data_IF_295919722573
#
_entry.id   IF_295919722573
#
_cell.length_a   1.000
_cell.length_b   1.000
_cell.length_c   1.000
_cell.angle_alpha   90.00
_cell.angle_beta   90.00
_cell.angle_gamma   90.00
#
_symmetry.space_group_name_H-M   'P 1'
#
loop_
_entity.id
_entity.type
_entity.pdbx_description
1 polymer ?
#
# COMPACT_ATOMS: atom_id res chain seq x y z
N UNK A 1 -16.92 -35.24 51.82
CA UNK A 1 -16.40 -35.39 51.16
C UNK A 1 -15.12 -36.35 51.27
N UNK A 2 -14.80 -37.15 50.42
CA UNK A 2 -13.74 -38.24 50.75
C UNK A 2 -12.32 -37.10 50.39
N UNK A 3 -11.38 -37.47 51.54
CA UNK A 3 -9.97 -36.80 51.72
C UNK A 3 -9.58 -37.07 50.08
N UNK A 4 -9.83 -38.16 49.34
CA UNK A 4 -9.10 -38.66 47.74
C UNK A 4 -9.69 -37.93 47.02
N UNK A 5 -11.14 -37.27 46.91
CA UNK A 5 -11.66 -36.44 46.48
C UNK A 5 -10.99 -35.36 45.55
N UNK A 6 -10.35 -34.57 47.22
CA UNK A 6 -9.86 -33.76 47.34
C UNK A 6 -8.42 -33.55 46.74
N UNK A 7 -7.48 -34.91 46.95
CA UNK A 7 -6.52 -34.88 46.53
C UNK A 7 -6.38 -34.97 44.34
N UNK A 8 -7.44 -35.65 44.14
CA UNK A 8 -7.53 -35.89 42.72
C UNK A 8 -8.01 -34.21 42.17
N UNK A 9 -8.65 -34.17 42.49
CA UNK A 9 -9.21 -32.46 42.11
C UNK A 9 -7.43 -31.65 42.21
N UNK A 10 -6.76 -31.75 43.61
CA UNK A 10 -5.82 -30.33 43.36
C UNK A 10 -4.81 -31.27 42.59
N UNK A 11 -4.50 -32.48 42.30
CA UNK A 11 -3.24 -32.85 41.14
C UNK A 11 -3.88 -32.32 39.29
N UNK A 12 -5.25 -32.56 39.33
CA UNK A 12 -5.96 -32.16 38.19
C UNK A 12 -5.43 -30.53 37.91
N UNK A 13 -5.50 -29.95 38.69
CA UNK A 13 -5.55 -28.11 38.43
C UNK A 13 -3.63 -28.18 38.58
N UNK A 14 -2.98 -28.72 39.27
CA UNK A 14 -1.71 -29.02 39.31
C UNK A 14 -1.49 -29.63 37.86
N UNK A 15 -1.81 -30.07 37.42
CA UNK A 15 -1.29 -30.57 36.16
C UNK A 15 -1.90 -29.93 34.62
N UNK A 16 -2.87 -29.15 34.72
CA UNK A 16 -3.50 -27.69 34.06
C UNK A 16 -2.31 -26.89 34.18
N UNK A 17 -1.89 -26.51 35.41
CA UNK A 17 -0.92 -25.39 35.49
C UNK A 17 0.12 -26.05 34.88
N UNK A 18 0.70 -27.09 35.33
CA UNK A 18 1.63 -27.34 34.23
C UNK A 18 1.68 -27.55 32.94
N UNK A 19 0.84 -27.91 32.51
CA UNK A 19 0.93 -27.78 30.99
C UNK A 19 0.52 -26.39 30.68
N UNK A 20 -0.04 -25.55 31.16
CA UNK A 20 -0.29 -23.87 30.88
C UNK A 20 1.02 -23.08 30.84
N UNK A 21 1.40 -23.56 31.98
CA UNK A 21 3.33 -22.84 32.32
C UNK A 21 4.09 -23.37 30.86
N UNK A 22 4.02 -24.89 30.70
CA UNK A 22 4.55 -25.12 29.18
C UNK A 22 4.37 -24.82 28.15
N UNK A 23 3.27 -24.43 27.99
CA UNK A 23 3.00 -23.88 26.40
C UNK A 23 3.25 -22.42 26.45
N UNK A 24 3.45 -21.97 27.65
CA UNK A 24 4.01 -20.40 27.63
C UNK A 24 5.43 -20.96 27.66
N UNK A 25 6.07 -21.27 27.92
CA UNK A 25 7.13 -21.20 27.60
C UNK A 25 7.83 -21.97 26.45
N UNK A 26 6.94 -22.69 25.97
CA UNK A 26 7.11 -22.39 24.15
C UNK A 26 6.60 -20.91 23.28
N UNK A 27 5.78 -20.31 23.97
CA UNK A 27 5.13 -19.51 23.38
C UNK A 27 6.23 -18.21 23.58
N UNK A 28 6.78 -18.27 24.49
CA UNK A 28 7.51 -17.15 25.32
C UNK A 28 9.23 -17.36 25.12
N UNK A 29 9.53 -17.37 23.98
CA UNK A 29 11.02 -17.51 23.93
C UNK A 29 11.81 -16.92 24.90
N UNK A 30 12.93 -18.25 25.78
CA UNK A 30 13.51 -18.53 27.06
C UNK A 30 14.20 -16.57 26.98
N UNK A 31 14.29 -16.46 27.90
CA UNK A 31 14.89 -14.72 28.10
C UNK A 31 16.29 -15.46 27.37
N UNK A 32 17.25 -16.31 27.55
CA UNK A 32 18.56 -16.28 27.10
C UNK A 32 18.89 -16.00 25.81
N UNK A 33 17.69 -15.96 25.16
CA UNK A 33 17.33 -15.90 23.48
C UNK A 33 18.04 -14.53 23.62
N UNK A 34 17.68 -13.41 24.59
CA UNK A 34 17.34 -11.99 24.35
C UNK A 34 19.21 -11.58 24.64
N UNK A 35 19.75 -12.37 25.09
CA UNK A 35 20.93 -12.15 25.71
C UNK A 35 22.33 -11.55 24.32
N UNK A 36 21.74 -12.22 23.24
CA UNK A 36 22.94 -11.82 22.00
C UNK A 36 22.06 -11.57 20.87
N UNK A 37 21.19 -10.51 21.06
CA UNK A 37 20.30 -9.60 20.38
C UNK A 37 19.81 -8.13 20.66
N UNK A 38 20.25 -8.18 21.78
CA UNK A 38 20.36 -7.07 22.84
C UNK A 38 21.55 -5.94 23.00
N UNK A 39 22.49 -6.47 22.98
CA UNK A 39 23.82 -5.81 23.34
C UNK A 39 24.15 -4.40 22.10
N UNK A 40 23.74 -4.28 20.88
CA UNK A 40 23.66 -3.34 20.03
C UNK A 40 22.57 -2.15 20.21
N UNK A 41 21.66 -1.77 20.88
CA UNK A 41 20.82 -0.58 20.89
C UNK A 41 20.33 -0.08 22.06
N UNK A 42 21.51 0.09 23.16
CA UNK A 42 20.90 1.06 24.07
C UNK A 42 22.75 1.39 24.84
N UNK A 43 23.16 2.56 23.93
CA UNK A 43 24.74 3.27 25.03
C UNK A 43 24.88 4.81 24.05
N UNK A 44 23.91 5.71 24.41
CA UNK A 44 23.99 7.23 24.22
C UNK A 44 23.99 7.34 25.95
N UNK A 45 24.75 7.41 27.04
CA UNK A 45 24.64 7.61 27.98
C UNK A 45 25.17 8.98 28.11
N UNK A 46 24.85 10.31 28.01
CA UNK A 46 24.80 11.89 28.21
C UNK A 46 26.07 11.78 29.02
N UNK A 47 27.39 12.36 28.42
CA UNK A 47 28.29 12.54 29.73
C UNK A 47 28.73 14.03 29.19
N UNK A 48 27.72 15.27 30.32
CA UNK A 48 27.66 16.06 30.66
C UNK A 48 29.17 16.08 31.22
N UNK A 49 30.19 16.91 31.65
CA UNK A 49 31.16 17.60 32.26
C UNK A 49 32.20 17.81 31.57
N UNK A 50 32.69 19.31 31.32
CA UNK A 50 32.80 20.57 32.25
C UNK A 50 33.61 21.38 31.17
N UNK A 51 33.32 23.29 30.75
CA UNK A 51 33.87 23.98 30.48
C UNK A 51 35.41 23.95 31.16
N UNK A 52 36.60 24.03 29.53
CA UNK A 52 37.57 24.82 30.41
C UNK A 52 37.98 25.72 29.18
N UNK A 53 39.18 26.44 29.12
CA UNK A 53 39.03 28.37 29.48
C UNK A 53 39.50 28.75 28.29
N UNK A 54 39.38 30.09 28.23
CA UNK A 54 39.84 31.12 27.05
C UNK A 54 40.99 30.95 27.50
N UNK A 55 42.09 31.25 26.39
CA UNK A 55 43.23 31.65 26.63
C UNK A 55 43.42 32.31 24.88
N UNK A 56 43.54 33.87 25.18
CA UNK A 56 43.86 34.47 23.87
C UNK A 56 45.19 34.31 23.28
N UNK A 57 44.87 34.17 22.04
CA UNK A 57 46.48 34.58 21.09
C UNK A 57 45.88 35.94 19.79
N UNK A 58 46.05 36.92 20.24
CA UNK A 58 45.60 38.31 19.00
C UNK A 58 46.84 37.57 17.79
N UNK A 59 46.13 37.01 17.09
CA UNK A 59 46.80 37.61 15.38
C UNK A 59 46.55 38.34 14.75
N UNK A 60 46.99 39.61 14.40
CA UNK A 60 46.64 41.09 13.69
C UNK A 60 46.39 40.44 12.23
N UNK A 61 45.39 40.22 11.37
CA UNK A 61 45.42 40.87 9.91
C UNK A 61 44.16 41.54 9.58
N UNK A 62 44.80 42.96 9.33
CA UNK A 62 43.95 43.87 8.25
C UNK A 62 43.43 43.65 7.09
N UNK A 63 42.28 43.17 6.83
CA UNK A 63 41.68 43.62 5.09
C UNK A 63 40.92 44.50 5.15
N UNK A 64 41.07 44.78 4.19
CA UNK A 64 40.48 46.19 3.39
C UNK A 64 39.20 45.70 3.14
N UNK A 65 38.19 47.36 3.37
CA UNK A 65 36.73 47.30 2.92
C UNK A 65 36.40 47.10 1.64
N UNK A 66 35.89 46.76 1.29
CA UNK A 66 34.85 46.76 -0.15
C UNK A 66 33.54 46.36 0.61
N UNK A 67 32.57 47.53 0.09
CA UNK A 67 31.16 46.79 -0.30
C UNK A 67 31.03 46.33 -1.27
N UNK A 68 29.39 45.27 -1.10
CA UNK A 68 28.73 45.14 -1.92
C UNK A 68 27.14 44.78 -1.51
N UNK A 69 26.44 45.28 -1.98
CA UNK A 69 25.37 45.34 -1.95
C UNK A 69 24.75 44.37 -2.21
N UNK A 70 24.17 43.38 -1.62
CA UNK A 70 23.09 42.35 -2.30
C UNK A 70 22.17 42.65 -2.31
N UNK A 71 21.61 42.76 -3.47
CA UNK A 71 19.99 42.57 -4.00
C UNK A 71 19.33 41.22 -3.81
N UNK A 72 18.28 41.70 -2.58
CA UNK A 72 17.32 40.69 -2.50
C UNK A 72 16.28 40.35 -3.60
N UNK A 73 16.31 39.12 -4.49
CA UNK A 73 15.19 39.27 -4.91
C UNK A 73 13.73 38.77 -4.49
N UNK A 74 12.46 39.56 -4.55
CA UNK A 74 11.35 39.53 -3.98
C UNK A 74 10.43 38.17 -4.95
N UNK A 75 10.31 37.07 -4.28
CA UNK A 75 10.07 35.86 -4.59
C UNK A 75 8.70 36.32 -5.05
N UNK A 76 7.91 36.25 -6.27
CA UNK A 76 6.32 36.24 -6.62
C UNK A 76 5.87 35.59 -6.03
N UNK A 77 4.65 35.46 -5.63
CA UNK A 77 3.28 34.27 -5.17
C UNK A 77 3.39 33.65 -6.23
N UNK A 78 3.65 32.15 -6.85
CA UNK A 78 3.31 31.10 -7.95
C UNK A 78 1.87 30.74 -7.19
N UNK A 79 0.63 31.37 -8.53
CA UNK A 79 -0.60 30.93 -8.70
C UNK A 79 -0.67 29.88 -9.16
N UNK A 80 -1.17 28.47 -8.14
CA UNK A 80 -1.67 27.41 -8.02
C UNK A 80 -2.67 27.09 -9.53
N UNK A 81 -2.99 26.38 -10.27
CA UNK A 81 -4.10 26.16 -11.40
C UNK A 81 -5.14 25.28 -10.31
N UNK A 82 -6.20 25.87 -10.25
CA UNK A 82 -7.42 25.48 -9.81
C UNK A 82 -7.17 23.91 -10.72
N UNK A 83 -8.17 23.01 -9.38
CA UNK A 83 -8.04 21.53 -10.17
C UNK A 83 -9.74 21.62 -10.96
N UNK A 84 -9.25 20.94 -12.16
CA UNK A 84 -10.26 20.93 -13.09
C UNK A 84 -11.12 19.92 -12.46
N UNK A 85 -12.49 20.26 -12.43
CA UNK A 85 -13.70 19.59 -12.08
C UNK A 85 -14.28 18.81 -13.54
N UNK A 86 -13.53 17.57 -13.65
CA UNK A 86 -14.22 16.36 -14.20
C UNK A 86 -15.63 16.07 -13.94
N UNK A 87 -17.09 17.15 -14.73
CA UNK A 87 -18.17 16.72 -14.61
C UNK A 87 -18.38 15.18 -15.23
N UNK A 88 -19.12 14.33 -14.99
CA UNK A 88 -18.87 13.18 -15.54
C UNK A 88 -20.78 13.21 -15.78
N UNK A 89 -21.10 13.86 -16.89
CA UNK A 89 -22.47 13.81 -17.65
C UNK A 89 -22.58 12.33 -17.39
N UNK A 90 -23.49 11.87 -16.73
CA UNK A 90 -24.05 10.09 -17.03
C UNK A 90 -25.37 10.01 -18.30
N UNK A 91 -24.83 9.72 -19.25
CA UNK A 91 -25.95 9.77 -20.22
C UNK A 91 -26.56 8.03 -20.02
N UNK A 92 -27.76 8.30 -19.97
CA UNK A 92 -28.88 7.38 -19.52
C UNK A 92 -29.07 6.18 -20.43
N UNK A 93 -28.77 4.72 -20.31
CA UNK A 93 -28.82 3.99 -20.92
C UNK A 93 -30.55 3.55 -20.96
N UNK A 94 -31.00 3.84 -21.77
CA UNK A 94 -32.51 3.81 -22.05
C UNK A 94 -32.79 2.56 -23.08
N UNK A 95 -33.08 1.43 -22.19
CA UNK A 95 -33.58 -0.09 -22.79
C UNK A 95 -35.33 0.08 -23.42
N UNK A 96 -35.09 -0.11 -24.52
CA UNK A 96 -36.32 -0.44 -25.39
C UNK A 96 -36.54 -1.84 -25.67
N UNK A 97 -37.56 -2.63 -25.20
CA UNK A 97 -37.91 -3.61 -25.83
C UNK A 97 -38.66 -3.87 -27.05
N UNK A 98 -38.35 -4.12 -28.46
CA UNK A 98 -38.88 -4.56 -29.74
C UNK A 98 -39.51 -5.40 -29.55
N UNK A 99 -40.69 -5.85 -29.25
CA UNK A 99 -41.82 -6.69 -29.97
C UNK A 99 -41.89 -6.87 -31.08
N UNK A 100 -42.34 -8.08 -31.33
CA UNK A 100 -42.82 -8.18 -32.96
C UNK A 100 -44.31 -8.16 -33.06
N UNK A 101 -45.03 -6.78 -33.65
CA UNK A 101 -46.17 -6.75 -34.45
C UNK A 101 -46.38 -7.56 -35.80
N UNK A 102 -47.42 -8.12 -36.05
CA UNK A 102 -47.64 -9.38 -36.87
C UNK A 102 -49.23 -9.18 -36.37
N UNK A 103 -50.36 -8.44 -37.50
CA UNK A 103 -51.89 -8.29 -37.60
C UNK A 103 -52.50 -9.45 -37.69
N UNK A 104 -53.65 -10.26 -38.00
CA UNK A 104 -54.66 -9.49 -38.47
C UNK A 104 -55.75 -10.68 -37.96
N UNK A 105 -57.55 -10.29 -37.72
CA UNK A 105 -58.43 -10.26 -37.79
C UNK A 105 -58.56 -11.98 -36.92
N UNK A 106 -59.80 -11.64 -36.39
CA UNK A 106 -60.93 -12.66 -36.65
C UNK A 106 -62.28 -12.69 -35.16
N UNK A 107 -62.92 -12.89 -34.69
CA UNK A 107 -64.00 -13.75 -34.29
C UNK A 107 -64.02 -14.78 -33.27
N UNK A 108 -64.79 -14.09 -31.67
CA UNK A 108 -65.32 -15.32 -31.20
C UNK A 108 -65.76 -16.45 -31.46
N UNK A 109 -66.06 -17.83 -31.01
CA UNK A 109 -66.60 -18.22 -30.30
C UNK A 109 -66.67 -19.02 -28.95
N UNK A 110 -66.93 -18.82 -27.71
CA UNK A 110 -66.93 -20.12 -26.62
C UNK A 110 -67.81 -21.01 -27.19
N UNK A 111 -67.00 -22.17 -26.50
CA UNK A 111 -67.27 -23.67 -25.95
C UNK A 111 -66.72 -24.24 -25.03
N UNK A 112 -67.42 -25.22 -24.49
CA UNK A 112 -67.55 -25.98 -23.18
C UNK A 112 -66.99 -27.57 -23.58
N UNK A 113 -66.41 -28.07 -22.83
CA UNK A 113 -66.42 -30.05 -22.68
C UNK A 113 -65.51 -30.06 -23.00
N UNK A 114 -64.33 -30.95 -22.58
CA UNK A 114 -64.73 -32.20 -21.83
C UNK A 114 -64.33 -33.63 -22.08
N UNK A 115 -63.70 -34.72 -21.69
CA UNK A 115 -63.01 -35.68 -21.67
C UNK A 115 -61.94 -35.27 -22.86
N UNK A 116 -60.82 -36.24 -22.76
CA UNK A 116 -60.58 -37.95 -22.33
C UNK A 116 -60.14 -38.48 -23.58
N UNK A 117 -59.05 -38.83 -23.51
CA UNK A 117 -58.12 -40.10 -24.77
C UNK A 117 -56.95 -39.50 -25.84
N UNK A 118 -56.28 -40.35 -24.65
CA UNK A 118 -54.77 -40.06 -25.54
C UNK A 118 -54.25 -40.57 -27.13
N UNK A 119 -53.37 -40.31 -27.59
CA UNK A 119 -53.01 -40.73 -28.76
C UNK A 119 -51.50 -40.28 -28.73
N UNK A 120 -50.20 -41.41 -28.55
CA UNK A 120 -49.31 -41.79 -29.28
C UNK A 120 -48.37 -40.89 -29.95
N UNK A 121 -46.95 -40.81 -28.92
CA UNK A 121 -45.73 -39.90 -29.18
C UNK A 121 -45.06 -40.48 -30.21
N UNK A 122 -44.47 -39.47 -31.24
CA UNK A 122 -43.57 -39.43 -32.85
C UNK A 122 -42.33 -38.79 -32.20
N UNK A 123 -41.23 -39.40 -32.09
CA UNK A 123 -40.00 -38.86 -32.04
C UNK A 123 -39.73 -37.50 -32.97
N UNK A 124 -39.74 -36.42 -32.38
CA UNK A 124 -39.29 -35.47 -33.03
C UNK A 124 -37.60 -35.38 -32.65
N UNK A 125 -37.28 -35.43 -34.57
CA UNK A 125 -35.90 -35.54 -34.63
C UNK A 125 -35.02 -34.07 -34.58
N UNK A 126 -34.64 -33.49 -33.58
CA UNK A 126 -34.01 -32.17 -33.36
C UNK A 126 -32.82 -32.44 -33.96
N UNK A 127 -32.23 -31.50 -35.05
CA UNK A 127 -31.27 -31.04 -35.53
C UNK A 127 -30.79 -29.44 -34.99
N UNK A 128 -29.85 -29.59 -33.96
CA UNK A 128 -29.32 -28.20 -34.06
C UNK A 128 -29.15 -27.23 -34.71
N UNK A 129 -29.83 -26.78 -35.70
CA UNK A 129 -29.21 -25.30 -36.39
C UNK A 129 -28.15 -24.23 -35.40
N UNK A 130 -26.92 -24.31 -35.81
CA UNK A 130 -26.39 -23.75 -34.79
C UNK A 130 -26.07 -21.95 -35.58
N UNK A 131 -26.40 -20.97 -34.06
CA UNK A 131 -26.72 -19.99 -34.26
C UNK A 131 -25.67 -19.06 -35.55
N UNK A 132 -25.84 -18.19 -36.36
CA UNK A 132 -24.63 -17.59 -37.16
C UNK A 132 -24.41 -16.49 -36.28
N UNK A 133 -23.22 -16.38 -36.28
CA UNK A 133 -22.15 -15.86 -34.88
C UNK A 133 -21.46 -14.08 -36.31
N UNK A 134 -22.21 -13.22 -35.35
CA UNK A 134 -22.04 -12.23 -36.03
C UNK A 134 -20.59 -11.47 -36.15
N UNK A 135 -20.33 -11.32 -37.58
CA UNK A 135 -19.03 -11.25 -38.11
C UNK A 135 -19.13 -9.11 -37.03
N UNK A 136 -18.07 -9.49 -36.59
CA UNK A 136 -17.82 -7.73 -36.21
C UNK A 136 -16.92 -7.03 -36.99
N UNK A 137 -17.51 -5.84 -37.68
CA UNK A 137 -16.26 -5.24 -38.56
C UNK A 137 -15.44 -4.46 -37.53
N UNK A 138 -14.23 -4.58 -38.14
CA UNK A 138 -12.99 -4.44 -37.70
C UNK A 138 -13.21 -2.79 -38.33
N UNK A 139 -13.47 -1.79 -37.80
CA UNK A 139 -13.38 -0.39 -38.01
C UNK A 139 -12.27 -0.15 -36.73
N UNK A 140 -11.20 0.32 -37.42
CA UNK A 140 -9.85 0.45 -37.03
C UNK A 140 -10.14 1.89 -37.57
N UNK A 141 -10.68 2.84 -36.46
CA UNK A 141 -10.27 4.38 -36.41
C UNK A 141 -8.59 4.89 -36.33
N UNK A 142 -8.24 5.24 -36.99
CA UNK A 142 -6.64 5.35 -36.65
C UNK A 142 -6.63 6.33 -35.84
N UNK A 143 -5.93 6.14 -34.32
CA UNK A 143 -5.51 6.59 -33.76
C UNK A 143 -3.79 7.14 -34.36
N UNK A 144 -3.85 8.41 -35.26
CA UNK A 144 -2.72 8.74 -35.79
C UNK A 144 -3.89 9.95 -35.88
N UNK A 145 -3.45 11.30 -34.80
CA UNK A 145 -3.21 12.32 -34.74
C UNK A 145 -3.34 13.15 -33.16
N UNK A 146 -2.59 12.17 -32.37
CA UNK A 146 -2.25 13.08 -31.30
C UNK A 146 -0.85 13.34 -31.20
N UNK A 147 -0.39 14.69 -32.05
CA UNK A 147 0.81 15.26 -31.91
C UNK A 147 0.79 16.51 -30.42
N UNK A 148 1.34 15.71 -29.48
CA UNK A 148 1.39 16.82 -28.41
C UNK A 148 2.59 17.40 -28.28
N UNK A 149 2.98 18.91 -29.29
CA UNK A 149 3.77 19.55 -29.20
C UNK A 149 4.74 19.39 -27.86
N UNK A 150 5.66 18.27 -28.33
CA UNK A 150 6.60 18.35 -26.87
C UNK A 150 7.91 19.43 -27.22
N UNK A 151 8.16 20.27 -25.86
CA UNK A 151 9.06 21.04 -25.66
C UNK A 151 10.71 20.12 -25.37
N UNK A 152 11.22 20.85 -26.88
CA UNK A 152 12.69 19.85 -27.39
C UNK A 152 13.68 19.76 -26.04
N UNK A 153 13.38 19.80 -23.96
CA UNK A 153 14.91 20.08 -23.47
C UNK A 153 14.17 19.69 -22.26
N UNK A 154 13.29 18.35 -21.84
CA UNK A 154 13.27 17.54 -21.13
C UNK A 154 13.78 16.22 -21.91
N UNK A 155 15.53 15.89 -20.89
CA UNK A 155 15.60 14.18 -21.36
C UNK A 155 14.46 13.49 -20.49
N UNK A 156 14.05 12.70 -21.16
CA UNK A 156 13.10 12.29 -20.26
C UNK A 156 13.99 10.52 -19.79
N UNK A 157 14.17 10.91 -18.67
CA UNK A 157 15.34 10.18 -18.01
C UNK A 157 14.13 9.10 -17.49
N UNK A 158 13.92 7.82 -18.18
CA UNK A 158 12.93 7.16 -17.73
C UNK A 158 13.22 6.38 -16.39
N UNK A 159 12.71 6.62 -15.25
CA UNK A 159 13.44 6.18 -13.56
C UNK A 159 13.66 4.91 -13.79
N UNK A 160 14.70 4.11 -13.34
CA UNK A 160 15.45 3.55 -13.34
C UNK A 160 15.27 2.16 -12.77
N UNK A 161 14.04 2.27 -11.57
CA UNK A 161 13.51 1.72 -10.45
C UNK A 161 11.67 2.03 -10.18
N UNK A 162 10.81 1.42 -10.00
CA UNK A 162 10.04 2.15 -9.43
C UNK A 162 9.90 2.97 -8.15
N UNK A 163 10.39 2.81 -7.36
CA UNK A 163 10.74 3.50 -6.12
C UNK A 163 11.61 4.57 -6.51
N UNK A 164 12.52 5.27 -7.36
CA UNK A 164 12.84 6.43 -8.02
C UNK A 164 11.76 7.18 -8.63
N UNK A 165 10.76 6.17 -9.88
CA UNK A 165 9.81 7.02 -9.74
C UNK A 165 8.84 7.53 -8.92
N UNK A 166 8.49 6.86 -7.77
CA UNK A 166 7.42 7.33 -6.69
C UNK A 166 8.46 8.65 -6.13
N UNK A 167 9.57 8.38 -5.72
CA UNK A 167 10.26 9.44 -5.38
C UNK A 167 10.75 11.10 -6.04
N UNK A 168 10.71 11.01 -7.62
CA UNK A 168 10.15 12.37 -8.08
C UNK A 168 9.37 12.42 -7.86
N UNK A 169 7.74 11.84 -7.96
CA UNK A 169 6.58 11.87 -8.13
C UNK A 169 6.33 12.85 -6.80
N UNK A 170 7.18 12.37 -5.52
CA UNK A 170 6.99 12.89 -4.22
C UNK A 170 7.31 14.41 -4.38
N UNK A 171 8.79 14.43 -4.88
CA UNK A 171 9.54 15.54 -4.76
C UNK A 171 8.52 16.67 -5.99
N UNK A 172 8.07 16.36 -7.30
CA UNK A 172 7.19 16.73 -7.99
C UNK A 172 6.12 18.00 -7.39
N UNK A 173 5.24 16.98 -6.63
CA UNK A 173 3.98 16.76 -6.09
C UNK A 173 4.23 17.54 -4.48
N UNK A 174 5.04 17.66 -3.58
CA UNK A 174 5.45 17.98 -2.42
C UNK A 174 5.35 19.13 -2.07
N UNK A 175 4.78 19.26 -0.60
CA UNK A 175 5.19 20.73 -0.36
C UNK A 175 6.14 20.79 0.78
N UNK A 176 6.83 20.09 0.68
CA UNK A 176 8.19 20.14 1.27
C UNK A 176 8.40 18.98 2.75
N UNK A 177 7.19 18.61 3.43
CA UNK A 177 7.53 18.46 4.46
C UNK A 177 6.62 16.63 4.52
N UNK A 178 7.22 15.78 5.22
CA UNK A 178 6.67 14.30 4.42
C UNK A 178 6.52 13.04 5.76
N UNK A 179 5.75 12.56 5.76
CA UNK A 179 5.97 11.14 6.56
C UNK A 179 5.48 9.66 5.52
N UNK A 180 6.52 9.61 5.22
CA UNK A 180 6.91 8.53 4.52
C UNK A 180 6.55 6.99 5.25
N UNK A 181 5.51 6.16 5.11
CA UNK A 181 5.47 5.10 5.44
C UNK A 181 5.20 3.93 4.47
N UNK A 182 6.69 2.59 4.55
CA UNK A 182 6.62 1.98 4.04
C UNK A 182 5.94 0.58 4.30
N UNK A 183 5.20 0.32 3.75
CA UNK A 183 4.23 -1.33 3.93
C UNK A 183 4.61 -2.35 3.45
N UNK A 184 5.60 -2.92 3.84
CA UNK A 184 6.31 -4.38 3.46
C UNK A 184 5.89 -5.18 3.55
N UNK A 185 5.28 -6.07 2.30
CA UNK A 185 5.42 -7.42 2.61
C UNK A 185 6.65 -8.53 2.89
N UNK A 186 6.55 -8.79 4.09
CA UNK A 186 7.84 -10.04 4.66
C UNK A 186 7.29 -11.20 4.69
N UNK A 187 6.50 -11.86 3.73
CA UNK A 187 6.78 -13.02 3.40
C UNK A 187 7.64 -13.80 2.68
N UNK A 188 7.76 -15.10 2.83
CA UNK A 188 9.07 -15.71 2.35
C UNK A 188 9.25 -15.53 1.08
N UNK A 189 8.05 -15.37 -0.40
CA UNK A 189 7.99 -14.99 -1.67
C UNK A 189 9.02 -13.80 -1.81
N UNK A 190 8.82 -12.60 -1.08
CA UNK A 190 9.17 -11.38 -1.12
C UNK A 190 11.07 -11.25 -0.62
N UNK A 191 11.72 -12.40 -0.67
CA UNK A 191 13.09 -12.22 0.31
C UNK A 191 14.11 -12.16 -1.25
N UNK A 192 13.64 -12.27 -2.16
CA UNK A 192 14.61 -11.53 -3.25
C UNK A 192 13.91 -10.07 -3.16
N UNK A 193 12.81 -9.97 -3.45
CA UNK A 193 12.48 -8.43 -3.88
C UNK A 193 12.75 -7.51 -2.85
N UNK A 194 12.77 -7.84 -1.47
CA UNK A 194 13.07 -7.20 -0.53
C UNK A 194 14.73 -6.43 -0.05
N UNK A 195 15.56 -7.32 -1.33
CA UNK A 195 16.84 -6.57 -1.48
C UNK A 195 17.24 -5.68 -2.49
N UNK A 196 16.21 -6.02 -3.61
CA UNK A 196 15.64 -4.69 -4.34
C UNK A 196 15.09 -3.50 -3.77
N UNK A 197 14.33 -3.34 -3.42
CA UNK A 197 13.92 -2.41 -2.48
C UNK A 197 15.07 -1.59 -1.93
N UNK A 198 15.60 -2.39 -0.62
CA UNK A 198 17.06 -1.69 0.04
C UNK A 198 17.38 -1.20 -0.73
N UNK A 199 18.15 -1.32 -2.21
CA UNK A 199 18.75 -0.99 -2.74
C UNK A 199 18.84 0.26 -3.50
N UNK A 200 16.83 0.28 -4.15
CA UNK A 200 16.04 1.36 -4.91
C UNK A 200 15.69 2.12 -3.80
N UNK A 201 15.53 2.28 -2.86
CA UNK A 201 14.83 2.91 -1.88
C UNK A 201 16.13 3.67 -1.19
N UNK A 202 17.28 3.41 -1.31
CA UNK A 202 18.53 4.55 -0.74
C UNK A 202 18.88 5.19 -1.98
N UNK A 203 18.29 5.43 -3.24
CA UNK A 203 18.76 6.19 -4.40
C UNK A 203 17.56 7.13 -3.88
N UNK A 204 16.48 6.87 -3.72
CA UNK A 204 14.51 7.27 -3.76
C UNK A 204 14.82 8.40 -2.52
N UNK A 205 15.70 8.36 -1.12
CA UNK A 205 15.67 8.58 -0.34
C UNK A 205 16.71 9.93 0.38
N UNK A 206 18.10 9.80 -0.58
CA UNK A 206 19.05 10.77 -1.21
C UNK A 206 18.35 11.06 -1.44
N UNK A 207 18.15 10.73 -2.78
CA UNK A 207 17.12 12.00 -3.62
C UNK A 207 15.98 13.38 -3.13
N UNK A 208 15.31 12.28 -2.24
CA UNK A 208 14.43 13.61 -1.48
C UNK A 208 15.25 14.32 -0.19
N UNK A 209 16.49 13.92 -0.02
CA UNK A 209 17.41 14.78 1.01
C UNK A 209 17.53 15.91 0.08
N UNK A 210 18.26 15.48 -1.21
CA UNK A 210 18.54 16.22 -1.82
C UNK A 210 17.75 17.17 -2.24
N UNK A 211 16.91 17.44 -2.74
CA UNK A 211 15.59 18.39 -3.02
C UNK A 211 15.32 18.89 -1.39
N UNK A 212 16.21 18.75 -0.77
CA UNK A 212 15.39 19.40 0.40
C UNK A 212 14.28 19.54 1.55
N UNK A 213 13.81 18.05 1.17
CA UNK A 213 12.51 17.17 1.83
C UNK A 213 12.86 17.24 3.45
N UNK A 214 11.78 18.23 4.09
CA UNK A 214 11.82 17.49 5.25
C UNK A 214 10.80 16.07 5.75
N UNK A 215 11.47 14.88 5.55
CA UNK A 215 11.01 13.64 5.63
C UNK A 215 11.17 12.82 6.84
N UNK A 216 10.26 12.22 7.48
CA UNK A 216 10.64 10.86 8.36
C UNK A 216 10.05 9.75 7.49
N UNK A 217 10.62 8.72 7.87
CA UNK A 217 10.59 7.21 7.28
C UNK A 217 10.05 6.66 8.12
N UNK A 218 8.73 5.37 8.08
CA UNK A 218 7.85 4.89 9.16
C UNK A 218 8.07 3.72 8.02
N UNK A 219 8.40 2.29 8.94
CA UNK A 219 8.30 1.07 8.34
C UNK A 219 7.39 0.11 8.80
N UNK A 220 6.16 -0.28 8.40
CA UNK A 220 5.28 -1.26 8.46
C UNK A 220 5.79 -2.29 7.86
N UNK A 221 6.04 -3.56 9.01
CA UNK A 221 6.57 -5.10 8.34
C UNK A 221 5.11 -5.57 8.39
N UNK A 222 4.49 -6.40 7.85
CA UNK A 222 3.27 -7.17 7.77
C UNK A 222 3.97 -8.88 7.59
N UNK A 223 3.35 -9.49 8.22
CA UNK A 223 3.16 -11.17 8.29
C UNK A 223 1.97 -11.56 8.91
N UNK A 224 1.47 -13.27 8.42
CA UNK A 224 0.69 -13.54 8.99
C UNK A 224 0.84 -15.36 9.34
N UNK A 225 0.87 -15.18 10.32
CA UNK A 225 0.73 -16.42 11.21
C UNK A 225 -0.33 -16.33 12.48
N UNK A 226 -0.88 -17.72 12.50
CA UNK A 226 -1.88 -17.76 13.47
C UNK A 226 -1.38 -17.51 15.21
N UNK A 227 0.02 -17.92 15.62
CA UNK A 227 0.72 -17.27 16.54
C UNK A 227 0.23 -16.03 16.88
N UNK A 228 1.15 -15.14 15.70
CA UNK A 228 1.59 -13.72 15.55
C UNK A 228 -0.02 -13.05 15.84
N UNK A 229 -1.03 -13.51 15.28
CA UNK A 229 -2.39 -12.46 15.11
C UNK A 229 -2.71 -12.78 16.75
N UNK A 230 -2.75 -14.24 17.51
CA UNK A 230 -3.05 -14.22 18.79
C UNK A 230 -2.20 -13.22 19.51
N UNK A 231 -1.09 -12.41 19.43
CA UNK A 231 -0.40 -11.66 19.97
C UNK A 231 -0.01 -10.37 19.62
N UNK A 232 -0.73 -10.26 18.57
CA UNK A 232 -1.12 -8.78 17.54
C UNK A 232 0.66 -8.48 17.17
N UNK A 233 1.09 -9.21 16.72
CA UNK A 233 2.23 -8.80 15.98
C UNK A 233 2.37 -9.38 14.46
N UNK A 234 1.53 -9.62 13.77
CA UNK A 234 1.27 -9.99 12.75
C UNK A 234 1.47 -8.44 11.55
N UNK A 235 1.49 -7.51 12.62
CA UNK A 235 1.83 -5.96 11.86
C UNK A 235 2.58 -5.27 12.79
N UNK A 236 4.26 -4.99 12.40
CA UNK A 236 5.15 -4.49 13.11
C UNK A 236 5.21 -3.01 12.54
N UNK A 237 5.02 -2.29 13.35
CA UNK A 237 5.02 -0.99 12.98
C UNK A 237 6.53 -0.11 13.69
N UNK A 238 7.43 0.46 13.05
CA UNK A 238 8.29 1.25 13.42
C UNK A 238 8.31 2.74 14.13
N UNK A 239 9.05 3.44 14.92
CA UNK A 239 8.88 4.31 15.11
C UNK A 239 9.19 5.23 13.84
N UNK A 240 9.03 6.63 13.87
CA UNK A 240 9.58 7.88 12.90
C UNK A 240 11.40 7.46 13.03
N UNK A 241 11.60 7.24 11.81
CA UNK A 241 13.48 7.48 11.45
C UNK A 241 13.71 8.72 10.59
N UNK A 242 14.55 9.86 10.68
CA UNK A 242 15.00 10.31 10.37
C UNK A 242 16.44 10.21 9.39
N UNK A 243 17.14 9.32 10.10
CA UNK A 243 18.32 8.76 9.50
C UNK A 243 18.29 7.80 8.13
N UNK A 244 18.60 8.02 7.48
CA UNK A 244 18.72 6.98 5.96
C UNK A 244 19.09 5.74 6.41
N UNK A 245 20.54 6.12 7.32
CA UNK A 245 21.05 4.33 7.95
C UNK A 245 20.74 3.66 8.44
N UNK A 246 19.70 4.71 9.28
CA UNK A 246 18.86 3.69 10.38
C UNK A 246 17.53 3.34 9.43
N UNK A 247 16.99 3.30 8.60
CA UNK A 247 16.08 2.97 7.64
C UNK A 247 17.05 2.17 7.00
N UNK A 248 17.86 1.68 6.69
CA UNK A 248 19.00 0.58 6.20
C UNK A 248 19.14 -0.87 6.75
N UNK A 249 19.66 -0.25 8.13
CA UNK A 249 19.67 -0.55 9.03
C UNK A 249 18.32 -1.81 9.22
N UNK A 250 17.28 -1.07 9.64
CA UNK A 250 16.00 -1.70 9.89
C UNK A 250 15.72 -3.15 8.91
N UNK A 251 15.55 -2.34 7.68
CA UNK A 251 15.37 -2.80 6.43
C UNK A 251 16.23 -3.90 6.21
N UNK A 252 17.66 -3.99 6.78
CA UNK A 252 18.33 -5.50 6.35
C UNK A 252 18.41 -6.48 7.20
N UNK A 253 17.97 -6.30 8.65
CA UNK A 253 17.11 -6.88 9.74
C UNK A 253 15.62 -7.68 9.56
N UNK A 254 15.28 -7.16 8.57
CA UNK A 254 14.05 -7.83 7.98
C UNK A 254 13.85 -8.94 7.89
N UNK A 255 13.57 -10.21 8.33
CA UNK A 255 12.95 -12.10 8.26
C UNK A 255 11.75 -11.88 7.62
N UNK A 256 11.77 -12.61 6.02
CA UNK A 256 10.85 -12.86 5.34
C UNK A 256 10.25 -14.58 5.60
N UNK A 257 9.24 -14.58 6.60
CA UNK A 257 8.36 -15.73 6.60
C UNK A 257 6.80 -15.69 6.64
N UNK A 258 6.24 -16.88 6.55
CA UNK A 258 4.88 -17.04 6.79
C UNK A 258 3.87 -16.28 5.41
N UNK A 259 2.45 -16.56 5.73
CA UNK A 259 1.46 -15.72 4.51
C UNK A 259 1.55 -14.26 5.08
N UNK A 260 0.47 -13.63 3.89
CA UNK A 260 0.10 -11.92 4.31
C UNK A 260 -1.33 -11.76 4.87
N UNK A 261 -1.60 -10.65 5.06
CA UNK A 261 -2.49 -9.68 5.01
C UNK A 261 -2.50 -7.95 5.23
N UNK A 262 -2.50 -7.89 3.79
CA UNK A 262 -1.86 -6.19 3.16
C UNK A 262 -3.33 -5.20 4.03
N UNK A 263 -4.10 -5.64 3.78
CA UNK A 263 -6.00 -4.67 4.48
C UNK A 263 -5.50 -4.46 5.44
N UNK A 264 -4.90 -5.65 6.86
CA UNK A 264 -5.08 -5.32 7.98
C UNK A 264 -3.67 -4.03 8.67
N UNK A 265 -2.71 -4.59 7.47
CA UNK A 265 -1.38 -3.58 7.69
C UNK A 265 -1.62 -2.42 7.30
N UNK A 266 -2.55 -2.12 5.99
CA UNK A 266 -3.00 -0.69 6.45
C UNK A 266 -3.88 -0.26 6.70
N UNK A 267 -4.34 -1.07 7.60
CA UNK A 267 -6.31 -0.23 8.37
C UNK A 267 -5.08 -0.63 9.60
N UNK A 268 -4.41 -1.11 10.33
CA UNK A 268 -3.35 -0.78 11.53
C UNK A 268 -2.67 0.02 11.17
N UNK A 269 -1.56 0.27 10.24
CA UNK A 269 -0.45 1.69 10.24
C UNK A 269 -1.24 3.09 10.00
N UNK A 270 -2.52 3.11 9.01
CA UNK A 270 -3.31 3.83 8.85
C UNK A 270 -3.82 4.36 10.46
N UNK A 271 -4.25 4.04 11.61
CA UNK A 271 -4.80 4.14 13.16
C UNK A 271 -3.78 4.55 13.72
N UNK A 272 -3.08 4.08 13.69
CA UNK A 272 -1.68 3.55 14.89
C UNK A 272 -0.59 4.82 14.79
N UNK A 273 -0.06 5.02 13.41
CA UNK A 273 0.63 5.90 13.35
C UNK A 273 0.15 7.49 14.14
N UNK A 274 1.16 8.54 14.26
CA UNK A 274 0.97 9.10 14.84
C UNK A 274 1.59 10.40 13.75
N UNK A 275 0.68 10.95 12.26
CA UNK A 275 1.22 11.82 11.38
C UNK A 275 1.51 13.24 11.78
N UNK A 276 2.47 13.70 11.64
CA UNK A 276 2.59 15.68 11.62
C UNK A 276 1.06 15.63 10.77
N UNK A 277 0.50 17.35 11.39
CA UNK A 277 -0.37 18.01 11.10
C UNK A 277 -0.32 18.59 9.81
N UNK A 278 0.71 18.77 9.59
CA UNK A 278 1.17 19.77 8.66
C UNK A 278 2.44 19.25 7.38
N UNK A 279 2.21 17.75 7.42
CA UNK A 279 3.20 16.62 6.71
C UNK A 279 2.58 16.07 5.84
N UNK A 280 2.93 15.65 4.73
CA UNK A 280 2.22 14.87 3.61
C UNK A 280 1.93 13.71 4.16
N UNK A 281 1.30 12.59 3.80
CA UNK A 281 1.53 11.59 4.31
C UNK A 281 1.17 10.61 3.30
N UNK A 282 2.08 9.56 2.85
CA UNK A 282 2.40 8.97 2.23
C UNK A 282 2.46 7.44 2.36
N UNK A 283 1.89 6.61 1.81
CA UNK A 283 1.97 5.17 2.01
C UNK A 283 2.82 4.94 0.60
N UNK A 284 3.93 3.49 0.50
CA UNK A 284 4.56 2.87 0.01
C UNK A 284 4.21 1.50 0.03
N UNK A 285 2.93 0.52 -0.40
CA UNK A 285 2.31 -0.45 -0.33
C UNK A 285 3.62 -1.74 -1.27
N UNK A 286 4.64 -2.33 -1.04
CA UNK A 286 5.35 -3.63 -1.54
C UNK A 286 4.80 -4.62 -1.04
N UNK A 287 4.19 -5.66 -2.21
CA UNK A 287 4.15 -6.87 -2.05
C UNK A 287 4.15 -7.88 -3.09
N UNK A 288 3.81 -8.95 -3.20
CA UNK A 288 4.05 -9.61 -4.31
C UNK A 288 2.60 -10.79 -4.84
N UNK A 289 1.73 -10.51 -3.43
CA UNK A 289 0.69 -11.08 -3.56
C UNK A 289 -1.00 -10.09 -4.12
N UNK A 290 -1.96 -10.66 -4.22
CA UNK A 290 -3.32 -10.34 -4.27
C UNK A 290 -3.61 -9.98 -2.74
N UNK A 291 -3.98 -8.83 -2.32
CA UNK A 291 -4.50 -8.29 -0.84
C UNK A 291 -5.48 -9.29 -0.03
N UNK A 292 -4.86 -9.29 1.02
CA UNK A 292 -6.18 -10.54 2.05
C UNK A 292 -5.95 -9.55 3.25
N UNK A 293 -7.14 -9.78 3.97
CA UNK A 293 -7.24 -9.50 5.39
C UNK A 293 -8.69 -9.63 6.00
N UNK A 294 -8.72 -9.44 6.81
CA UNK A 294 -10.19 -9.19 7.85
C UNK A 294 -10.88 -8.03 7.49
N UNK A 295 -10.47 -6.77 6.97
CA UNK A 295 -10.84 -5.68 6.49
C UNK A 295 -11.19 -6.01 5.38
N UNK A 296 -13.06 -5.06 4.85
CA UNK A 296 -13.00 -4.86 3.44
C UNK A 296 -11.84 -3.96 2.67
N UNK A 297 -11.85 -4.06 1.63
CA UNK A 297 -10.84 -3.38 0.98
C UNK A 297 -11.90 -2.05 0.44
N UNK A 298 -13.10 -1.75 0.51
CA UNK A 298 -13.83 -0.99 0.46
C UNK A 298 -13.68 0.30 2.03
N UNK A 299 -13.94 -0.74 3.28
CA UNK A 299 -13.25 -0.15 4.48
C UNK A 299 -11.92 0.56 4.48
N UNK A 300 -11.14 -0.28 3.91
CA UNK A 300 -9.99 0.52 3.96
C UNK A 300 -9.34 1.36 2.97
N UNK A 301 -10.40 1.40 1.73
CA UNK A 301 -9.90 2.84 0.85
C UNK A 301 -10.43 3.64 1.79
N UNK A 302 -11.77 3.86 2.06
CA UNK A 302 -12.46 4.39 2.69
C UNK A 302 -11.55 5.41 4.14
N UNK A 303 -10.95 4.75 4.64
CA UNK A 303 -10.24 4.94 5.72
C UNK A 303 -9.19 5.90 5.16
N UNK A 304 -8.40 5.76 4.07
CA UNK A 304 -7.08 6.14 4.04
C UNK A 304 -7.34 7.29 3.20
N UNK A 305 -8.55 7.51 2.32
CA UNK A 305 -9.10 8.63 1.74
C UNK A 305 -9.64 9.68 2.73
N UNK A 306 -10.17 9.68 3.94
CA UNK A 306 -10.49 9.99 5.00
C UNK A 306 -9.32 10.93 5.37
N UNK A 307 -8.43 9.75 5.83
CA UNK A 307 -7.22 10.50 6.50
C UNK A 307 -6.31 10.87 5.75
N UNK A 308 -6.47 11.26 4.22
CA UNK A 308 -5.65 11.53 3.23
C UNK A 308 -4.54 11.42 3.34
N UNK A 309 -4.53 10.19 2.81
CA UNK A 309 -3.20 9.33 2.56
C UNK A 309 -3.20 9.04 1.26
N UNK A 310 -2.02 9.08 0.84
CA UNK A 310 -1.78 8.85 -0.73
C UNK A 310 -0.82 7.36 -0.64
N UNK A 311 -1.61 6.85 -1.45
CA UNK A 311 -0.77 5.24 -1.62
C UNK A 311 -0.65 4.97 -2.54
N UNK A 312 0.79 5.07 -2.94
CA UNK A 312 1.70 4.22 -4.38
C UNK A 312 2.26 2.99 -4.40
N UNK A 313 1.63 2.24 -4.50
CA UNK A 313 1.79 0.71 -4.89
C UNK A 313 2.76 -0.01 -5.54
N UNK A 314 3.84 -0.77 -5.09
CA UNK A 314 4.45 -1.39 -5.82
C UNK A 314 4.35 -3.37 -5.99
N UNK A 315 3.52 -3.57 -7.30
CA UNK A 315 3.01 -4.82 -6.44
C UNK A 315 2.61 -5.72 -7.78
N UNK A 316 1.17 -6.25 -7.83
CA UNK A 316 0.77 -7.22 -8.80
C UNK A 316 -0.31 -6.48 -9.72
N UNK A 317 -0.98 -6.48 -10.83
CA UNK A 317 -1.78 -5.93 -11.58
C UNK A 317 -3.35 -6.53 -11.21
N UNK A 318 -3.33 -6.41 -9.58
CA UNK A 318 -4.48 -6.61 -9.07
C UNK A 318 -5.68 -4.90 -8.94
N UNK A 319 -6.87 -5.36 -9.20
CA UNK A 319 -7.81 -4.55 -9.48
C UNK A 319 -7.77 -3.13 -8.12
N UNK A 320 -7.61 -3.64 -6.87
CA UNK A 320 -7.67 -3.20 -5.36
C UNK A 320 -6.06 -2.42 -5.41
N UNK A 321 -5.26 -2.65 -5.88
CA UNK A 321 -3.56 -2.35 -5.99
C UNK A 321 -4.00 -1.20 -6.65
N UNK A 322 -4.54 -1.58 -7.78
CA UNK A 322 -4.26 -0.09 -9.10
C UNK A 322 -5.44 0.81 -8.41
N UNK A 323 -6.55 0.66 -7.68
CA UNK A 323 -7.85 1.44 -7.67
C UNK A 323 -7.21 2.13 -6.57
N UNK A 324 -6.73 1.19 -5.44
CA UNK A 324 -6.10 2.68 -3.82
C UNK A 324 -5.08 3.40 -4.24
N UNK A 325 -4.02 3.15 -5.45
CA UNK A 325 -3.04 4.33 -6.13
C UNK A 325 -3.45 5.07 -6.56
N UNK A 326 -4.67 5.00 -7.59
CA UNK A 326 -5.54 5.83 -8.38
C UNK A 326 -6.23 7.11 -7.45
N UNK A 327 -6.92 6.34 -6.82
CA UNK A 327 -8.23 6.85 -5.93
C UNK A 327 -7.22 7.59 -4.73
N UNK A 328 -6.55 7.59 -4.59
CA UNK A 328 -5.73 8.25 -3.21
C UNK A 328 -4.90 9.35 -3.94
N UNK A 329 -4.52 9.40 -5.20
CA UNK A 329 -3.33 9.77 -5.98
C UNK A 329 -1.86 9.48 -5.83
N UNK A 330 -1.87 8.31 -5.59
CA UNK A 330 -0.44 7.83 -5.86
C UNK A 330 -0.06 6.97 -7.25
N UNK A 331 0.76 5.76 -7.31
CA UNK A 331 0.86 5.35 -8.44
C UNK A 331 1.21 4.27 -8.15
N UNK A 332 0.56 3.59 -9.25
CA UNK A 332 0.75 2.31 -9.30
C UNK A 332 2.37 1.96 -10.17
N UNK A 333 2.73 0.29 -9.55
CA UNK A 333 3.84 0.83 -10.46
C UNK A 333 3.89 -1.45 -10.02
N UNK A 334 4.39 -2.18 -11.12
CA UNK A 334 4.65 -3.84 -11.00
C UNK A 334 5.82 -3.73 -10.55
N UNK A 335 5.41 -4.97 -9.44
CA UNK A 335 6.62 -5.65 -8.63
C UNK A 335 7.55 -5.63 -9.48
N UNK A 336 7.76 -6.72 -10.50
CA UNK A 336 8.72 -7.04 -11.35
C UNK A 336 9.75 -5.89 -11.54
N UNK A 337 9.70 -5.05 -11.96
CA UNK A 337 10.44 -3.73 -12.16
C UNK A 337 11.38 -3.02 -10.98
N UNK A 338 11.38 -4.04 -9.63
CA UNK A 338 12.38 -4.02 -8.91
C UNK A 338 13.89 -4.46 -8.88
N UNK A 339 13.58 -5.62 -10.16
CA UNK A 339 14.96 -6.17 -10.78
C UNK A 339 15.71 -5.75 -12.05
N UNK A 340 14.71 -4.81 -12.30
CA UNK A 340 15.70 -3.88 -13.51
C UNK A 340 16.21 -2.76 -12.98
#
# INVERSE_FOLDING_TARGET
>A
MPRNVLYAFLISVLLHLIGLISICLLIYPSPSERIESTTEISLIRVYRRSPRPITHRLSMLSFDSRSDEIYSPRLSPRLFPRPVQLRLDATSLTYTPEGPHISDSGSIPTFHGGGGGGVKALPLKFEPKRPAVPRISHHVESLHDFNPTLNPMIELTIPDSPLEYIGERIIQQGSGRLDLVLVIDTSESMKDDIFYVRMHLDDMLEKLKRAGMDFRVIVVQFKYSLAYSIIGRDVLISEPIRRIEDVKRLLRGIRCRANERALDALWKAANEIKFRSDAERRFVLITDEYVSGEHKSKEVMDLLMRKRIRVDVIGLPEPFQKSIALMTGGSWQPIWRLKN
#
